data_IF_219161836768
#
_entry.id   IF_219161836768
#
_cell.length_a   1.000
_cell.length_b   1.000
_cell.length_c   1.000
_cell.angle_alpha   90.00
_cell.angle_beta   90.00
_cell.angle_gamma   90.00
#
_symmetry.space_group_name_H-M   'P 1'
#
loop_
_entity.id
_entity.type
_entity.pdbx_description
1 polymer ?
#
# COMPACT_ATOMS: atom_id res chain seq x y z
N UNK A 1 -36.01 61.37 6.86
CA UNK A 1 -35.42 60.75 6.17
C UNK A 1 -35.94 59.70 6.98
N UNK A 2 -37.13 58.95 6.24
CA UNK A 2 -37.66 57.85 6.75
C UNK A 2 -37.40 56.52 6.38
N UNK A 3 -36.62 56.06 7.64
CA UNK A 3 -36.08 54.74 7.47
C UNK A 3 -37.20 53.87 7.74
N UNK A 4 -37.39 52.94 6.31
CA UNK A 4 -38.46 51.96 5.51
C UNK A 4 -37.83 50.64 6.31
N UNK A 5 -39.20 50.72 7.61
CA UNK A 5 -38.67 49.52 9.00
C UNK A 5 -38.44 48.39 7.76
N UNK A 6 -38.95 48.03 7.20
CA UNK A 6 -39.62 46.83 5.96
C UNK A 6 -37.95 46.42 5.87
N UNK A 7 -37.42 47.51 4.41
CA UNK A 7 -36.05 46.88 4.00
C UNK A 7 -34.76 47.02 5.39
N UNK A 8 -35.02 47.78 6.33
CA UNK A 8 -34.02 47.70 7.52
C UNK A 8 -33.93 46.39 8.39
N UNK A 9 -35.39 45.84 8.41
CA UNK A 9 -35.10 44.10 9.01
C UNK A 9 -34.73 43.14 8.24
N UNK A 10 -34.93 43.37 6.60
CA UNK A 10 -34.63 42.38 5.43
C UNK A 10 -33.51 42.18 5.52
N UNK A 11 -32.72 43.83 5.20
CA UNK A 11 -31.22 43.95 5.58
C UNK A 11 -30.37 43.26 6.67
N UNK A 12 -31.00 43.45 8.15
CA UNK A 12 -30.33 43.05 9.22
C UNK A 12 -30.35 41.45 9.35
N UNK A 13 -31.52 40.90 8.66
CA UNK A 13 -31.50 39.23 8.52
C UNK A 13 -30.73 38.84 7.70
N UNK A 14 -30.55 39.39 6.06
CA UNK A 14 -29.24 39.27 5.57
C UNK A 14 -27.93 39.23 6.00
N UNK A 15 -27.65 40.10 6.95
CA UNK A 15 -26.30 40.25 7.56
C UNK A 15 -26.02 39.56 8.58
N UNK A 16 -27.03 39.10 9.59
CA UNK A 16 -26.85 38.19 9.96
C UNK A 16 -26.50 36.68 9.65
N UNK A 17 -27.74 36.57 8.45
CA UNK A 17 -27.68 35.32 7.57
C UNK A 17 -26.11 35.03 6.78
N UNK A 18 -25.49 36.09 6.12
CA UNK A 18 -24.37 36.08 5.60
C UNK A 18 -22.87 35.66 6.46
N UNK A 19 -23.01 36.55 8.39
CA UNK A 19 -22.35 36.28 8.93
C UNK A 19 -22.40 34.88 9.70
N UNK A 20 -23.02 33.80 9.82
CA UNK A 20 -23.14 32.93 9.86
C UNK A 20 -22.73 31.70 8.80
N UNK A 21 -22.88 32.24 7.22
CA UNK A 21 -22.17 31.53 6.46
C UNK A 21 -20.83 31.55 6.14
N UNK A 22 -20.52 32.74 6.45
CA UNK A 22 -18.86 32.68 6.77
C UNK A 22 -18.22 32.29 7.47
N UNK A 23 -19.23 32.21 9.11
CA UNK A 23 -17.91 30.90 10.07
C UNK A 23 -18.11 28.98 9.64
N UNK A 24 -18.39 29.07 8.84
CA UNK A 24 -18.79 28.02 8.22
C UNK A 24 -18.18 27.22 7.65
N UNK A 25 -16.51 27.92 7.55
CA UNK A 25 -15.49 27.02 7.10
C UNK A 25 -15.08 26.11 8.19
N UNK A 26 -15.60 24.91 8.06
CA UNK A 26 -14.69 23.67 8.57
C UNK A 26 -13.68 23.35 8.44
N UNK A 27 -12.30 23.98 7.88
CA UNK A 27 -11.31 23.68 8.21
C UNK A 27 -10.92 23.03 10.12
N UNK A 28 -10.45 22.34 10.03
CA UNK A 28 -9.77 21.59 11.62
C UNK A 28 -8.39 22.39 11.45
N UNK A 29 -8.88 22.91 12.85
CA UNK A 29 -7.61 23.71 13.64
C UNK A 29 -6.42 23.13 13.20
N UNK A 30 -6.61 22.01 13.90
CA UNK A 30 -5.33 21.45 14.00
C UNK A 30 -4.59 21.45 12.65
N UNK A 31 -4.65 21.38 11.62
CA UNK A 31 -4.49 21.00 10.51
C UNK A 31 -3.75 22.47 9.82
N UNK A 32 -4.76 23.53 10.13
CA UNK A 32 -3.81 25.00 9.83
C UNK A 32 -3.07 25.39 10.30
N UNK A 33 -2.90 24.99 11.57
CA UNK A 33 -1.49 25.39 12.35
C UNK A 33 -0.23 24.12 12.32
N UNK A 34 -0.48 22.98 12.36
CA UNK A 34 0.55 22.20 12.44
C UNK A 34 0.64 21.16 11.43
N UNK A 35 2.04 20.64 11.32
CA UNK A 35 2.25 20.15 10.05
C UNK A 35 1.44 18.27 10.54
N UNK A 36 0.83 17.68 9.47
CA UNK A 36 0.13 16.42 9.31
C UNK A 36 1.63 15.10 9.35
N UNK A 37 0.85 14.52 10.15
CA UNK A 37 2.05 13.28 10.83
C UNK A 37 1.55 12.21 9.72
N UNK A 38 0.38 11.95 10.28
CA UNK A 38 -0.36 10.19 9.92
C UNK A 38 -1.98 10.55 9.96
N UNK A 39 -2.08 9.86 9.02
CA UNK A 39 -4.43 9.81 8.98
C UNK A 39 -4.25 8.07 8.69
N UNK A 40 -5.23 7.86 9.75
CA UNK A 40 -5.85 6.51 8.99
C UNK A 40 -7.55 6.81 8.97
N UNK A 41 -8.36 6.27 8.00
CA UNK A 41 -9.45 6.19 7.36
C UNK A 41 -9.69 4.55 7.38
N UNK A 42 -10.71 4.37 7.84
CA UNK A 42 -11.10 3.30 7.71
C UNK A 42 -13.11 3.21 7.64
N UNK A 43 -13.69 3.17 6.60
CA UNK A 43 -14.77 3.66 5.77
C UNK A 43 -15.36 4.64 6.28
N UNK A 44 -16.24 5.12 7.55
CA UNK A 44 -16.72 6.68 7.97
C UNK A 44 -16.00 6.65 9.20
N UNK A 45 -14.83 6.06 9.84
CA UNK A 45 -13.84 6.28 10.83
C UNK A 45 -12.82 7.16 10.27
N UNK A 46 -12.50 7.93 11.17
CA UNK A 46 -11.25 8.80 10.38
C UNK A 46 -10.80 9.69 11.78
N UNK A 47 -9.26 9.42 11.79
CA UNK A 47 -8.27 9.98 12.57
C UNK A 47 -6.74 10.48 11.90
N UNK A 48 -6.64 11.75 12.38
CA UNK A 48 -5.57 12.62 11.95
C UNK A 48 -4.47 13.17 12.86
N UNK A 49 -3.09 12.47 12.74
CA UNK A 49 -2.59 12.93 13.89
C UNK A 49 -1.53 14.20 12.55
N UNK A 50 -1.37 15.47 14.47
CA UNK A 50 -0.31 16.08 13.84
C UNK A 50 0.81 16.46 14.94
N UNK A 51 1.69 17.15 14.55
CA UNK A 51 2.96 17.33 15.14
C UNK A 51 2.84 18.60 15.94
N UNK A 52 2.98 19.16 16.79
CA UNK A 52 3.56 20.32 17.78
C UNK A 52 4.81 20.34 17.94
N UNK A 53 5.90 20.76 17.43
CA UNK A 53 7.42 20.50 17.54
C UNK A 53 7.38 21.76 19.12
N UNK A 54 8.57 21.00 19.92
CA UNK A 54 8.96 21.45 21.22
C UNK A 54 8.11 22.75 22.01
N UNK A 55 6.34 21.94 22.06
CA UNK A 55 5.31 22.32 22.79
C UNK A 55 4.60 21.86 23.79
N UNK A 56 4.57 21.66 24.65
CA UNK A 56 3.85 20.71 25.60
C UNK A 56 2.38 20.73 25.27
N UNK A 57 1.69 19.34 25.91
CA UNK A 57 0.44 19.15 26.22
C UNK A 57 -0.62 20.15 26.59
N UNK A 58 -0.02 21.05 27.50
CA UNK A 58 -1.06 21.60 28.15
C UNK A 58 -0.87 22.73 27.28
N UNK A 59 0.33 23.43 27.02
CA UNK A 59 0.66 24.59 26.38
C UNK A 59 -0.27 24.19 24.91
N UNK A 60 -0.48 23.30 23.88
CA UNK A 60 -1.29 22.83 22.48
C UNK A 60 -2.83 22.98 22.69
N UNK A 61 -3.05 22.43 24.48
CA UNK A 61 -4.23 22.39 24.73
C UNK A 61 -4.93 23.70 24.50
N UNK A 62 -4.17 24.54 25.58
CA UNK A 62 -4.83 26.07 25.26
C UNK A 62 -4.89 26.76 24.49
N UNK A 63 -3.64 26.68 23.69
CA UNK A 63 -3.58 27.40 22.28
C UNK A 63 -4.70 27.16 21.18
N UNK A 64 -5.55 25.32 21.20
CA UNK A 64 -6.37 25.30 20.81
C UNK A 64 -7.78 25.69 21.13
N UNK A 65 -8.10 25.77 22.40
CA UNK A 65 -9.10 26.21 23.22
C UNK A 65 -9.56 27.47 23.21
N UNK A 66 -8.36 28.60 22.50
CA UNK A 66 -8.53 30.27 22.72
C UNK A 66 -8.49 30.04 21.19
N UNK A 67 -8.30 29.07 20.07
CA UNK A 67 -9.21 29.38 18.94
C UNK A 67 -10.27 28.89 18.73
N UNK A 68 -10.60 27.73 19.55
CA UNK A 68 -11.63 27.36 19.47
C UNK A 68 -12.19 26.73 20.48
N UNK A 69 -13.79 26.99 21.35
CA UNK A 69 -14.06 26.60 22.94
C UNK A 69 -14.66 25.47 22.82
N UNK A 70 -13.48 24.34 23.18
CA UNK A 70 -14.55 22.97 23.40
C UNK A 70 -15.24 22.91 24.13
N UNK A 71 -16.54 21.57 24.22
CA UNK A 71 -17.78 21.79 24.76
C UNK A 71 -16.98 21.09 26.30
N UNK A 72 -16.09 20.53 26.41
CA UNK A 72 -15.06 19.92 27.74
C UNK A 72 -13.59 20.15 27.58
N UNK A 73 -13.22 19.77 28.37
CA UNK A 73 -11.36 19.85 28.36
C UNK A 73 -11.14 19.31 29.72
N UNK A 74 -10.09 17.64 29.71
CA UNK A 74 -9.71 17.57 30.39
C UNK A 74 -9.32 18.20 31.79
N UNK A 75 -9.18 17.50 32.56
CA UNK A 75 -7.95 18.04 34.02
C UNK A 75 -6.42 18.19 33.12
N UNK A 76 -5.95 19.44 33.62
CA UNK A 76 -4.59 19.56 32.95
C UNK A 76 -3.23 18.77 33.32
N UNK A 77 -2.89 17.72 32.03
CA UNK A 77 -1.86 16.74 32.54
C UNK A 77 -0.68 16.54 31.28
N UNK A 78 0.63 17.08 31.89
CA UNK A 78 1.94 16.73 31.12
C UNK A 78 2.00 16.00 29.93
N UNK A 79 1.53 14.79 29.63
CA UNK A 79 1.26 13.63 29.29
C UNK A 79 0.08 13.29 28.07
N UNK A 80 -0.90 13.31 28.85
CA UNK A 80 -2.12 13.51 27.54
C UNK A 80 -3.43 14.46 28.17
N UNK A 81 -4.06 14.77 27.56
CA UNK A 81 -5.34 15.62 27.51
C UNK A 81 -6.07 15.20 26.42
N UNK A 82 -7.81 15.72 26.87
CA UNK A 82 -8.43 15.88 25.75
C UNK A 82 -9.29 17.08 25.44
N UNK A 83 -9.30 17.34 24.43
CA UNK A 83 -10.57 18.34 24.39
C UNK A 83 -11.71 17.45 23.36
N UNK A 84 -13.22 18.07 23.76
CA UNK A 84 -13.99 17.41 23.23
C UNK A 84 -15.17 18.89 22.26
N UNK A 85 -15.33 18.79 20.91
CA UNK A 85 -16.05 19.11 19.93
C UNK A 85 -17.14 18.69 19.80
N UNK A 86 -17.96 19.26 18.89
CA UNK A 86 -19.66 18.35 19.01
C UNK A 86 -19.25 17.46 17.90
N UNK A 87 -18.46 17.72 16.95
CA UNK A 87 -18.42 16.42 16.02
C UNK A 87 -16.74 15.53 16.07
N UNK A 88 -15.75 16.21 16.87
CA UNK A 88 -14.43 15.34 16.71
C UNK A 88 -13.74 15.76 18.17
N UNK A 89 -12.94 14.77 18.66
CA UNK A 89 -12.12 14.76 19.68
C UNK A 89 -10.93 14.62 19.39
N UNK A 90 -10.15 15.72 20.24
CA UNK A 90 -8.86 15.88 20.44
C UNK A 90 -8.21 15.26 21.74
N UNK A 91 -7.50 14.73 21.55
CA UNK A 91 -6.38 13.75 21.86
C UNK A 91 -5.01 14.46 21.96
N UNK A 92 -4.65 15.29 22.82
CA UNK A 92 -2.85 15.61 22.87
C UNK A 92 -2.48 14.56 24.00
N UNK A 93 -0.97 13.86 23.46
CA UNK A 93 -0.26 12.97 24.27
C UNK A 93 0.76 13.33 23.48
N UNK A 94 1.60 13.16 24.76
CA UNK A 94 3.44 13.54 24.20
C UNK A 94 3.70 12.51 23.69
N UNK A 95 4.96 13.28 22.70
CA UNK A 95 5.36 11.86 21.90
C UNK A 95 6.40 11.13 22.58
N UNK A 96 6.34 10.27 22.78
CA UNK A 96 7.18 8.89 23.42
C UNK A 96 8.94 8.89 22.89
N UNK A 97 9.27 8.87 21.61
CA UNK A 97 10.41 8.79 21.44
C UNK A 97 11.08 10.49 21.25
N UNK A 98 10.09 11.52 21.24
CA UNK A 98 10.68 13.19 21.38
C UNK A 98 9.55 14.15 22.48
N UNK A 99 9.64 13.47 23.59
CA UNK A 99 9.12 14.32 24.83
C UNK A 99 9.22 15.94 24.72
N UNK A 100 9.70 16.65 23.95
CA UNK A 100 9.43 18.17 23.70
C UNK A 100 8.04 18.43 23.13
N UNK A 101 7.90 16.89 21.98
CA UNK A 101 6.74 17.51 20.97
C UNK A 101 5.58 16.77 21.61
N UNK A 102 4.32 17.17 21.03
CA UNK A 102 2.90 17.05 21.28
C UNK A 102 2.35 16.35 19.90
N UNK A 103 1.74 15.00 20.15
CA UNK A 103 0.97 14.65 19.30
C UNK A 103 -0.20 14.92 19.21
N UNK A 104 -0.81 15.60 18.31
CA UNK A 104 -2.71 15.92 18.52
C UNK A 104 -3.10 14.82 17.54
N UNK A 105 -4.17 14.48 18.08
CA UNK A 105 -4.67 13.32 17.23
C UNK A 105 -6.13 13.72 17.44
N UNK A 106 -6.92 14.04 16.22
CA UNK A 106 -8.02 14.50 15.93
C UNK A 106 -9.01 13.32 15.19
N UNK A 107 -9.77 12.59 16.14
CA UNK A 107 -10.77 11.00 15.99
C UNK A 107 -12.53 12.36 15.68
N UNK A 108 -12.61 11.56 14.38
CA UNK A 108 -14.10 11.66 14.62
C UNK A 108 -15.07 11.04 15.47
N UNK A 109 -16.32 11.12 15.77
CA UNK A 109 -16.87 10.27 16.67
C UNK A 109 -16.95 8.92 15.92
N UNK A 110 -17.07 8.65 15.18
CA UNK A 110 -17.64 7.47 14.82
C UNK A 110 -15.87 6.19 14.84
N UNK A 111 -14.84 7.03 14.94
CA UNK A 111 -13.56 6.62 15.38
C UNK A 111 -13.82 6.61 17.18
N UNK A 112 -13.71 7.24 17.35
CA UNK A 112 -13.49 7.19 18.65
C UNK A 112 -14.78 6.33 19.36
N UNK A 113 -15.72 6.25 19.04
CA UNK A 113 -16.63 5.28 19.47
C UNK A 113 -16.53 3.77 18.89
N UNK A 114 -15.86 3.55 17.77
CA UNK A 114 -15.49 2.17 17.59
C UNK A 114 -14.29 1.80 17.99
N UNK A 115 -12.80 2.41 18.29
CA UNK A 115 -12.06 2.13 18.53
C UNK A 115 -11.35 2.48 19.77
N UNK A 116 -11.71 3.65 20.55
CA UNK A 116 -11.55 4.30 22.07
C UNK A 116 -12.11 3.18 23.41
N UNK A 117 -11.32 2.81 24.23
CA UNK A 117 -11.41 2.24 25.49
C UNK A 117 -12.85 3.42 26.43
N UNK A 118 -13.95 3.20 26.50
CA UNK A 118 -14.18 3.71 27.30
C UNK A 118 -13.97 4.16 28.75
N UNK A 119 -13.58 3.21 29.27
CA UNK A 119 -13.13 3.17 30.84
C UNK A 119 -11.94 3.89 31.03
N UNK A 120 -10.75 4.06 29.92
CA UNK A 120 -10.10 4.97 29.69
C UNK A 120 -10.19 6.22 29.24
N UNK A 121 -11.32 6.49 28.69
CA UNK A 121 -12.19 7.78 28.24
C UNK A 121 -12.90 8.56 29.97
N UNK A 122 -13.09 7.41 30.55
CA UNK A 122 -14.00 7.80 31.78
C UNK A 122 -13.13 8.57 32.44
N UNK A 123 -11.33 8.06 33.27
CA UNK A 123 -10.37 8.90 33.80
C UNK A 123 -10.32 10.44 33.32
N UNK A 124 -10.67 10.97 31.95
CA UNK A 124 -10.61 12.38 31.60
C UNK A 124 -11.54 13.26 31.36
N UNK A 125 -13.15 12.58 30.96
CA UNK A 125 -13.73 13.34 30.97
C UNK A 125 -15.23 12.41 31.69
N UNK A 126 -16.21 13.57 31.13
CA UNK A 126 -17.54 13.48 32.53
C UNK A 126 -18.09 12.46 31.63
N UNK A 127 -18.58 11.94 32.81
CA UNK A 127 -20.12 11.21 32.40
C UNK A 127 -20.51 11.29 31.22
N UNK A 128 -21.61 12.41 31.36
CA UNK A 128 -21.84 12.23 30.11
C UNK A 128 -21.78 12.97 28.96
N UNK A 129 -20.54 13.86 29.06
CA UNK A 129 -19.75 13.31 27.72
C UNK A 129 -19.66 11.99 27.02
N UNK A 130 -19.02 11.03 27.86
CA UNK A 130 -18.94 9.92 27.62
C UNK A 130 -20.31 9.26 26.65
N UNK A 131 -21.33 9.07 27.41
CA UNK A 131 -22.94 8.45 26.83
C UNK A 131 -23.07 9.36 26.00
N UNK A 132 -22.90 10.61 25.79
CA UNK A 132 -22.84 11.28 24.22
C UNK A 132 -21.86 10.80 23.06
N UNK A 133 -21.14 10.50 23.28
CA UNK A 133 -20.24 9.45 22.30
C UNK A 133 -20.18 8.28 22.28
N UNK A 134 -20.81 7.34 23.17
CA UNK A 134 -20.91 5.87 22.91
C UNK A 134 -22.25 5.56 22.75
N UNK A 135 -23.59 6.51 23.03
CA UNK A 135 -24.85 6.14 23.42
C UNK A 135 -25.46 5.10 22.59
N UNK A 136 -24.91 5.03 21.36
CA UNK A 136 -25.53 3.91 20.19
C UNK A 136 -24.87 2.81 20.69
N UNK A 137 -23.62 2.63 21.02
CA UNK A 137 -23.37 0.45 21.26
C UNK A 137 -23.43 0.04 22.53
N UNK A 138 -24.46 -0.99 22.56
CA UNK A 138 -24.27 -1.94 23.60
C UNK A 138 -23.50 -3.28 22.97
N UNK A 139 -22.19 -3.16 23.51
CA UNK A 139 -20.92 -3.94 23.80
C UNK A 139 -19.73 -4.28 22.77
N UNK A 140 -19.45 -3.09 21.74
CA UNK A 140 -18.58 -3.20 21.13
C UNK A 140 -17.80 -1.89 21.66
N UNK A 141 -16.86 -2.13 22.57
CA UNK A 141 -15.46 -0.83 22.76
C UNK A 141 -14.31 -1.15 22.31
N UNK A 142 -14.15 -0.40 21.60
CA UNK A 142 -12.15 -0.48 21.24
C UNK A 142 -11.25 -0.55 22.45
N UNK A 143 -9.96 -0.88 22.13
CA UNK A 143 -8.99 -0.77 23.39
C UNK A 143 -7.78 0.04 23.09
N UNK A 144 -8.15 1.15 22.19
CA UNK A 144 -7.40 2.16 21.77
C UNK A 144 -7.20 3.53 23.01
N UNK A 145 -6.19 3.66 22.90
CA UNK A 145 -5.73 4.80 23.86
C UNK A 145 -4.90 5.75 23.57
N UNK A 146 -4.88 5.79 22.14
CA UNK A 146 -3.99 7.04 21.49
C UNK A 146 -3.14 6.44 20.80
N UNK A 147 -2.44 7.46 20.40
CA UNK A 147 -1.64 6.83 18.81
C UNK A 147 -0.28 6.53 19.13
N UNK A 148 0.57 6.85 20.87
CA UNK A 148 1.11 6.27 21.22
C UNK A 148 1.28 4.82 21.47
N UNK A 149 0.44 4.14 21.29
CA UNK A 149 -0.18 2.66 21.63
C UNK A 149 -0.35 1.88 20.74
N UNK A 150 -0.69 2.67 19.68
CA UNK A 150 -0.53 1.41 18.54
C UNK A 150 0.38 0.85 18.00
N UNK A 151 -0.06 -0.54 17.85
CA UNK A 151 1.08 -1.73 17.44
C UNK A 151 1.69 -0.84 16.26
N UNK A 152 2.48 -0.34 16.20
CA UNK A 152 3.28 -0.31 14.49
C UNK A 152 3.21 -1.42 14.11
N UNK A 153 2.98 -1.57 13.05
CA UNK A 153 3.11 -3.51 12.38
C UNK A 153 4.47 -3.38 11.76
N UNK A 154 5.63 -3.69 12.52
CA UNK A 154 6.78 -3.42 12.06
C UNK A 154 6.67 -4.69 11.16
N UNK A 155 7.19 -4.63 10.07
CA UNK A 155 7.44 -6.09 9.19
C UNK A 155 8.02 -6.93 10.00
N UNK A 156 7.64 -8.13 10.30
CA UNK A 156 9.00 -8.96 11.24
C UNK A 156 10.12 -9.37 10.65
N UNK A 157 10.15 -9.11 8.98
CA UNK A 157 11.32 -9.34 8.30
C UNK A 157 12.42 -7.71 8.58
N UNK A 158 13.23 -8.03 9.05
CA UNK A 158 14.63 -7.34 8.78
C UNK A 158 14.92 -7.28 7.21
N UNK A 159 14.84 -5.98 6.46
CA UNK A 159 15.09 -5.60 5.10
C UNK A 159 16.87 -5.86 5.61
N UNK A 160 17.06 -6.93 4.74
CA UNK A 160 18.51 -7.01 4.67
C UNK A 160 19.04 -6.76 3.18
N UNK A 161 20.29 -6.42 2.64
CA UNK A 161 20.71 -7.08 1.47
C UNK A 161 20.64 -8.19 0.80
N UNK A 162 20.13 -8.93 0.03
CA UNK A 162 20.74 -10.86 -0.04
C UNK A 162 21.49 -10.86 -0.22
N UNK A 163 22.24 -12.45 0.64
CA UNK A 163 23.25 -12.84 1.11
C UNK A 163 23.43 -13.18 -0.42
N UNK A 164 24.64 -13.99 -0.56
CA UNK A 164 25.43 -14.68 -1.42
C UNK A 164 24.85 -15.59 -1.94
N UNK A 165 24.43 -16.18 -0.55
CA UNK A 165 24.03 -18.07 -0.88
C UNK A 165 21.95 -17.95 -1.08
N UNK A 166 21.48 -16.36 -0.84
CA UNK A 166 19.83 -16.46 -0.82
C UNK A 166 19.99 -16.58 -3.13
N UNK A 167 21.14 -15.18 -2.89
CA UNK A 167 21.54 -15.02 -4.79
C UNK A 167 21.15 -16.39 -5.79
N UNK A 168 21.46 -17.35 -4.70
CA UNK A 168 22.00 -18.61 -5.73
C UNK A 168 20.78 -18.97 -5.87
N UNK A 169 20.14 -19.11 -4.76
CA UNK A 169 18.51 -20.04 -4.82
C UNK A 169 17.48 -19.61 -5.81
N UNK A 170 17.47 -18.24 -5.86
CA UNK A 170 16.75 -17.78 -6.66
C UNK A 170 16.87 -17.72 -7.93
N UNK A 171 16.29 -18.06 -9.01
CA UNK A 171 16.80 -17.96 -10.09
C UNK A 171 16.71 -16.29 -10.75
N UNK A 172 17.12 -15.67 -11.67
CA UNK A 172 17.31 -14.18 -11.93
C UNK A 172 15.82 -13.89 -12.39
N UNK A 173 15.22 -13.30 -11.61
CA UNK A 173 14.43 -12.74 -11.82
C UNK A 173 14.19 -11.34 -13.02
N UNK A 174 14.19 -11.92 -14.65
CA UNK A 174 14.01 -10.84 -15.53
C UNK A 174 12.61 -9.83 -15.59
N UNK A 175 12.95 -8.93 -15.81
CA UNK A 175 11.81 -7.65 -16.09
C UNK A 175 10.65 -8.49 -17.28
N UNK A 176 9.58 -8.19 -17.12
CA UNK A 176 9.29 -8.23 -18.62
C UNK A 176 9.66 -7.28 -19.24
N UNK A 177 9.85 -7.74 -20.68
CA UNK A 177 10.19 -6.67 -21.82
C UNK A 177 11.54 -6.23 -21.37
N UNK A 178 12.63 -6.64 -20.58
CA UNK A 178 13.94 -6.70 -20.61
C UNK A 178 15.06 -8.24 -20.62
N UNK A 179 15.31 -8.82 -22.03
CA UNK A 179 15.56 -9.84 -21.98
C UNK A 179 16.42 -9.79 -23.14
N UNK A 180 17.70 -9.93 -23.84
CA UNK A 180 18.55 -10.19 -24.97
C UNK A 180 18.26 -11.15 -25.09
N UNK A 181 17.89 -12.25 -26.07
CA UNK A 181 17.91 -13.65 -26.79
C UNK A 181 18.70 -13.67 -27.91
N UNK A 182 19.82 -13.62 -27.10
CA UNK A 182 20.94 -14.13 -28.84
C UNK A 182 21.42 -15.45 -28.99
N UNK A 183 20.96 -15.81 -30.03
CA UNK A 183 20.63 -16.68 -30.93
C UNK A 183 22.22 -16.96 -31.11
N UNK A 184 23.29 -18.35 -30.70
CA UNK A 184 24.35 -18.92 -31.27
C UNK A 184 24.43 -19.12 -32.95
N UNK A 185 23.46 -18.93 -33.66
CA UNK A 185 23.83 -18.88 -34.69
C UNK A 185 24.50 -17.93 -35.79
N UNK A 186 25.73 -17.40 -35.39
CA UNK A 186 26.25 -16.23 -36.29
C UNK A 186 27.55 -16.58 -36.54
N UNK A 187 28.05 -17.66 -37.28
CA UNK A 187 29.10 -17.20 -37.85
C UNK A 187 28.46 -17.12 -39.04
N UNK A 188 28.20 -15.85 -39.66
CA UNK A 188 27.19 -15.55 -40.89
C UNK A 188 26.53 -14.49 -40.68
N UNK A 189 27.20 -13.38 -41.14
CA UNK A 189 26.50 -12.43 -41.99
C UNK A 189 25.34 -11.41 -41.47
N UNK A 190 25.67 -10.55 -41.04
CA UNK A 190 24.55 -9.25 -40.76
C UNK A 190 23.84 -8.68 -39.02
N UNK A 191 23.85 -7.70 -39.14
CA UNK A 191 23.89 -6.54 -38.16
C UNK A 191 22.33 -6.89 -38.11
N UNK A 192 21.28 -6.93 -36.59
CA UNK A 192 20.11 -6.77 -36.57
C UNK A 192 20.15 -6.24 -34.81
N UNK A 193 19.86 -4.86 -35.05
CA UNK A 193 19.23 -4.30 -34.99
C UNK A 193 17.53 -4.76 -34.03
N UNK A 194 17.79 -3.53 -32.78
CA UNK A 194 16.65 -3.08 -31.62
C UNK A 194 15.50 -4.06 -32.29
N UNK A 195 14.49 -4.80 -31.95
CA UNK A 195 13.13 -5.21 -32.62
C UNK A 195 12.40 -4.85 -31.54
N UNK A 196 12.07 -3.59 -31.67
CA UNK A 196 11.20 -2.21 -31.15
C UNK A 196 9.94 -1.53 -31.86
N UNK A 197 9.43 -1.65 -32.12
CA UNK A 197 8.25 -0.79 -32.62
C UNK A 197 8.01 -1.48 -34.18
N UNK A 198 6.57 -2.01 -33.93
CA UNK A 198 5.91 -2.17 -35.37
C UNK A 198 6.29 -3.54 -36.36
N UNK A 199 5.22 -4.26 -36.67
CA UNK A 199 4.84 -5.22 -37.42
C UNK A 199 5.20 -6.74 -37.23
N UNK A 200 3.57 -7.02 -37.05
CA UNK A 200 3.08 -8.55 -37.80
C UNK A 200 4.35 -9.98 -37.32
N UNK A 201 4.47 -10.65 -37.00
CA UNK A 201 4.67 -12.17 -36.53
C UNK A 201 3.96 -12.61 -37.58
N UNK A 202 3.63 -12.82 -38.77
CA UNK A 202 2.83 -13.46 -39.37
C UNK A 202 3.90 -13.63 -41.36
N UNK A 203 4.37 -12.80 -41.27
CA UNK A 203 4.87 -12.87 -42.99
C UNK A 203 5.95 -13.11 -43.09
N UNK A 204 6.17 -13.96 -43.51
CA UNK A 204 7.73 -14.75 -43.89
C UNK A 204 7.51 -14.86 -45.52
N UNK A 205 8.77 -13.91 -45.79
CA UNK A 205 9.07 -13.58 -47.07
C UNK A 205 9.03 -14.90 -48.21
N UNK A 206 8.71 -15.13 -49.39
CA UNK A 206 9.01 -16.37 -49.80
C UNK A 206 9.92 -16.10 -51.11
N UNK A 207 11.62 -16.79 -50.84
CA UNK A 207 12.18 -17.15 -51.40
C UNK A 207 12.40 -18.46 -52.05
N UNK A 208 12.83 -18.80 -52.99
CA UNK A 208 12.51 -19.78 -54.33
C UNK A 208 13.09 -21.12 -54.13
N UNK A 209 12.63 -21.96 -54.73
CA UNK A 209 12.64 -23.43 -54.77
C UNK A 209 14.14 -23.94 -55.39
N UNK A 210 15.09 -24.86 -55.00
CA UNK A 210 15.48 -25.52 -55.18
C UNK A 210 15.49 -26.74 -54.68
N UNK A 211 15.27 -27.73 -55.40
CA UNK A 211 15.34 -29.26 -55.07
C UNK A 211 16.88 -29.96 -55.36
N UNK A 212 16.75 -30.82 -53.45
CA UNK A 212 18.05 -31.65 -53.27
C UNK A 212 18.11 -32.38 -51.79
N UNK A 213 17.30 -33.34 -51.58
CA UNK A 213 16.89 -33.95 -50.66
C UNK A 213 18.61 -34.44 -49.61
N UNK A 214 19.13 -33.62 -48.77
CA UNK A 214 20.20 -33.78 -48.37
C UNK A 214 20.01 -34.07 -47.27
N UNK A 215 19.45 -35.84 -46.46
CA UNK A 215 19.36 -36.25 -45.03
C UNK A 215 21.32 -35.48 -44.94
N UNK A 216 21.58 -34.74 -43.71
CA UNK A 216 22.47 -34.63 -43.02
C UNK A 216 23.79 -35.79 -42.20
N UNK A 217 23.97 -36.23 -42.63
CA UNK A 217 24.79 -37.41 -42.51
C UNK A 217 26.19 -36.54 -41.28
N UNK A 218 26.16 -36.75 -40.06
CA UNK A 218 27.66 -36.87 -39.17
C UNK A 218 28.22 -37.67 -39.27
N UNK A 219 29.14 -37.01 -39.81
CA UNK A 219 30.53 -37.66 -39.73
C UNK A 219 31.61 -37.44 -38.39
N UNK A 220 31.72 -39.13 -37.58
CA UNK A 220 32.44 -38.27 -36.47
C UNK A 220 33.74 -39.21 -36.98
N UNK A 221 34.71 -38.09 -36.96
CA UNK A 221 36.13 -39.04 -37.44
C UNK A 221 36.62 -39.32 -36.31
N UNK A 222 37.15 -40.54 -36.46
CA UNK A 222 37.89 -41.69 -35.37
C UNK A 222 39.73 -40.77 -35.72
N UNK A 223 40.00 -41.04 -34.42
CA UNK A 223 41.61 -41.47 -34.62
C UNK A 223 42.33 -40.56 -33.21
N UNK A 224 42.41 -40.99 -32.18
CA UNK A 224 43.29 -40.52 -30.85
C UNK A 224 44.54 -40.64 -31.14
N UNK A 225 45.63 -40.08 -30.37
CA UNK A 225 45.98 -40.85 -29.04
C UNK A 225 46.44 -40.03 -28.08
N UNK A 226 46.70 -41.33 -26.83
CA UNK A 226 47.01 -40.57 -25.55
C UNK A 226 47.12 -38.94 -24.62
N UNK A 227 46.70 -39.13 -23.45
CA UNK A 227 47.37 -39.93 -22.52
C UNK A 227 46.18 -40.18 -21.39
N UNK A 228 46.22 -41.14 -20.45
CA UNK A 228 45.97 -41.40 -18.98
C UNK A 228 44.30 -41.05 -18.78
N UNK A 229 43.47 -41.84 -18.29
CA UNK A 229 43.34 -42.87 -17.63
C UNK A 229 43.09 -42.90 -16.63
N UNK A 230 41.62 -43.86 -15.85
CA UNK A 230 41.38 -44.88 -16.15
C UNK A 230 39.56 -44.55 -15.34
N UNK A 231 38.59 -45.70 -16.24
CA UNK A 231 37.83 -46.68 -15.55
C UNK A 231 36.78 -46.04 -14.65
N UNK A 232 35.53 -46.61 -14.35
CA UNK A 232 34.79 -47.71 -15.21
C UNK A 232 32.89 -47.47 -14.79
N UNK A 233 32.24 -47.78 -15.59
CA UNK A 233 30.61 -48.17 -14.91
C UNK A 233 29.57 -47.79 -16.32
N UNK A 234 29.39 -48.58 -16.85
CA UNK A 234 28.45 -49.20 -17.87
C UNK A 234 27.08 -48.71 -17.82
N UNK A 235 26.34 -48.03 -18.69
CA UNK A 235 25.17 -48.20 -19.32
C UNK A 235 24.45 -48.72 -19.10
N UNK A 236 23.58 -49.71 -18.43
CA UNK A 236 22.39 -50.44 -18.73
C UNK A 236 21.09 -49.95 -19.40
N UNK A 237 21.07 -49.05 -20.45
CA UNK A 237 19.64 -49.05 -20.94
C UNK A 237 19.97 -48.38 -22.55
N UNK A 238 19.65 -49.83 -23.26
CA UNK A 238 19.21 -49.56 -24.48
C UNK A 238 18.17 -48.50 -25.08
N UNK A 239 18.29 -47.68 -25.67
CA UNK A 239 17.27 -46.45 -26.31
C UNK A 239 16.21 -47.44 -26.79
N UNK A 240 15.22 -47.37 -26.87
CA UNK A 240 13.51 -47.59 -27.84
C UNK A 240 14.10 -47.00 -29.02
N UNK A 241 13.82 -47.50 -30.53
CA UNK A 241 14.05 -47.41 -31.10
C UNK A 241 12.17 -46.31 -31.90
N UNK A 242 12.14 -45.02 -31.90
CA UNK A 242 10.94 -44.47 -32.24
C UNK A 242 10.28 -44.90 -33.14
N UNK A 243 9.20 -45.75 -33.28
CA UNK A 243 8.46 -45.86 -34.56
C UNK A 243 7.83 -44.13 -34.33
N UNK A 244 7.92 -43.39 -35.77
CA UNK A 244 6.87 -42.56 -36.06
C UNK A 244 6.07 -42.12 -35.07
N UNK A 245 5.77 -40.16 -34.91
CA UNK A 245 4.80 -39.24 -34.35
C UNK A 245 3.31 -39.82 -34.46
N UNK A 246 2.38 -39.84 -33.04
CA UNK A 246 1.17 -39.94 -33.49
C UNK A 246 0.50 -39.37 -34.92
N UNK A 247 -0.24 -40.11 -35.37
CA UNK A 247 -1.39 -39.52 -36.53
C UNK A 247 -2.17 -38.85 -35.62
N UNK A 248 -2.19 -37.30 -35.69
CA UNK A 248 -3.51 -36.34 -35.21
C UNK A 248 -4.66 -36.14 -36.66
N UNK A 249 -5.83 -37.16 -36.53
CA UNK A 249 -7.16 -36.67 -37.20
C UNK A 249 -7.17 -35.38 -36.94
N UNK A 250 -7.35 -34.17 -37.52
CA UNK A 250 -8.04 -33.20 -37.31
C UNK A 250 -9.82 -32.91 -37.84
N UNK A 251 -10.31 -31.96 -36.69
CA UNK A 251 -11.80 -32.12 -36.48
C UNK A 251 -12.83 -33.45 -35.85
N UNK A 252 -12.24 -33.70 -34.85
CA UNK A 252 -13.23 -34.56 -33.87
C UNK A 252 -13.26 -33.92 -32.72
N UNK A 253 -14.07 -33.95 -31.59
CA UNK A 253 -14.12 -33.49 -30.04
C UNK A 253 -13.58 -34.66 -29.30
N UNK A 254 -12.10 -34.78 -29.25
CA UNK A 254 -11.57 -36.23 -28.28
C UNK A 254 -11.64 -35.83 -26.88
N UNK A 255 -12.66 -36.66 -26.13
CA UNK A 255 -12.75 -36.74 -25.10
C UNK A 255 -11.94 -37.62 -24.41
N UNK A 256 -10.76 -36.80 -23.57
CA UNK A 256 -9.45 -37.27 -22.72
C UNK A 256 -10.29 -38.56 -21.68
N UNK A 257 -10.07 -40.11 -21.78
CA UNK A 257 -10.25 -40.88 -20.67
C UNK A 257 -8.87 -41.18 -20.24
N UNK A 258 -8.91 -41.21 -18.71
CA UNK A 258 -7.94 -41.52 -17.98
C UNK A 258 -8.38 -43.02 -17.78
N UNK A 259 -6.61 -44.07 -18.14
CA UNK A 259 -6.84 -45.14 -18.03
C UNK A 259 -6.59 -45.40 -16.61
N UNK A 260 -7.63 -46.30 -16.13
CA UNK A 260 -7.52 -47.61 -14.62
C UNK A 260 -6.27 -48.19 -14.94
#
# INVERSE_FOLDING_TARGET
MRINWRTALHSIMAIVLSVTVLAGCGANLAAANYPLESVTQDGDQLSRVYRAENKTVPEVAHELADQKTPQEMSKEDPDRMFLVYPDELYHLQKDPNKPADTLIEVDNREFVRQNYDSSFLQGYLLASVLDDLFDSMKGHHGKYRGYSTRDVYRPVVVYHAPTAKEKKQYPPITKEGVGSIIKRSSSGSGAGTSLGSDGSLTKKEKGTTDSGGFFGKIFRSSDSPSSGGSDSGGSLFSRPKSKSPPKTRVGGFGRLTKRR
#
